data_IF_184602551869
#
_entry.id   IF_184602551869
#
_cell.length_a   1.000
_cell.length_b   1.000
_cell.length_c   1.000
_cell.angle_alpha   90.00
_cell.angle_beta   90.00
_cell.angle_gamma   90.00
#
_symmetry.space_group_name_H-M   'P 1'
#
loop_
_entity.id
_entity.type
_entity.pdbx_description
1 polymer ?
#
# COMPACT_ATOMS: atom_id res chain seq x y z
N UNK A 1 13.05 -7.13 55.17
CA UNK A 1 13.27 -7.20 53.20
C UNK A 1 12.60 -6.08 52.68
N UNK A 2 13.11 -4.90 51.99
CA UNK A 2 12.61 -4.11 51.57
C UNK A 2 11.76 -3.90 50.56
N UNK A 3 10.48 -4.74 50.24
CA UNK A 3 9.60 -4.96 49.49
C UNK A 3 8.42 -4.61 49.86
N UNK A 4 7.65 -3.79 49.21
CA UNK A 4 6.18 -3.55 49.61
C UNK A 4 5.14 -4.85 50.27
N UNK A 5 4.19 -4.84 50.93
CA UNK A 5 3.85 -6.28 51.21
C UNK A 5 3.12 -6.22 50.27
N UNK A 6 2.62 -4.82 49.72
CA UNK A 6 1.43 -5.22 48.07
C UNK A 6 2.18 -6.07 46.95
N UNK A 7 3.42 -5.85 46.88
CA UNK A 7 4.19 -6.69 46.13
C UNK A 7 4.03 -7.75 45.96
N UNK A 8 4.34 -8.54 47.66
CA UNK A 8 4.46 -9.57 47.90
C UNK A 8 3.20 -10.50 47.72
N UNK A 9 1.82 -9.93 48.16
CA UNK A 9 0.63 -10.35 47.88
C UNK A 9 0.29 -10.63 46.41
N UNK A 10 1.05 -10.03 45.67
CA UNK A 10 0.61 -9.99 44.17
C UNK A 10 1.47 -10.85 43.73
N UNK A 11 2.59 -11.45 44.17
CA UNK A 11 3.16 -12.34 43.68
C UNK A 11 2.43 -13.45 44.08
N UNK A 12 2.55 -13.45 45.51
CA UNK A 12 1.42 -14.68 45.70
C UNK A 12 0.50 -15.22 45.14
N UNK A 13 -0.56 -14.14 45.41
CA UNK A 13 -2.20 -14.11 44.24
C UNK A 13 -1.76 -14.96 43.00
N UNK A 14 -0.46 -14.55 41.71
CA UNK A 14 0.05 -14.80 40.73
C UNK A 14 0.15 -16.15 40.70
N UNK A 15 1.11 -16.64 41.47
CA UNK A 15 1.23 -18.01 42.09
C UNK A 15 0.26 -19.07 42.15
N UNK A 16 -0.59 -18.68 42.69
CA UNK A 16 -2.26 -19.59 43.55
C UNK A 16 -2.82 -19.04 41.58
N UNK A 17 -2.84 -18.58 41.13
CA UNK A 17 -3.78 -18.63 40.03
C UNK A 17 -2.73 -18.98 39.19
N UNK A 18 -1.78 -20.27 39.44
CA UNK A 18 -1.14 -20.50 38.23
C UNK A 18 -0.21 -19.96 37.03
N UNK A 19 0.12 -18.33 37.21
CA UNK A 19 1.20 -17.91 36.39
C UNK A 19 2.45 -17.72 37.68
N UNK A 20 3.30 -17.48 36.64
CA UNK A 20 5.24 -16.83 36.73
C UNK A 20 4.94 -15.78 38.01
N UNK A 21 5.85 -16.27 38.61
CA UNK A 21 6.40 -15.20 39.34
C UNK A 21 7.54 -14.16 39.12
N UNK A 22 8.22 -14.32 37.76
CA UNK A 22 8.48 -13.29 36.73
C UNK A 22 7.45 -12.21 36.33
N UNK A 23 8.46 -11.06 36.22
CA UNK A 23 8.24 -9.76 36.27
C UNK A 23 7.15 -10.00 35.08
N UNK A 24 5.98 -9.14 34.70
CA UNK A 24 4.95 -9.03 33.73
C UNK A 24 5.74 -8.09 33.15
N UNK A 25 5.94 -8.26 31.49
CA UNK A 25 6.86 -7.42 31.00
C UNK A 25 5.15 -6.13 30.89
N UNK A 26 5.47 -4.75 30.78
CA UNK A 26 4.07 -3.54 30.59
C UNK A 26 3.93 -3.85 29.26
N UNK A 27 2.29 -3.48 29.34
CA UNK A 27 1.46 -3.70 27.94
C UNK A 27 2.01 -2.24 27.05
N UNK A 28 3.11 -1.80 27.23
CA UNK A 28 3.49 -0.14 26.90
C UNK A 28 2.18 -0.01 25.41
N UNK A 29 1.99 1.05 25.20
CA UNK A 29 1.15 1.42 23.73
C UNK A 29 2.25 1.73 22.74
N UNK A 30 2.61 0.45 21.55
CA UNK A 30 3.56 0.97 20.87
C UNK A 30 2.96 2.41 20.21
N UNK A 31 4.33 3.11 19.97
CA UNK A 31 4.21 4.42 19.13
C UNK A 31 3.40 4.21 17.53
N UNK A 32 2.67 4.15 17.38
CA UNK A 32 2.14 4.21 15.45
C UNK A 32 2.33 6.05 14.97
N UNK A 33 3.36 5.48 14.31
CA UNK A 33 3.47 6.77 13.26
C UNK A 33 2.53 7.04 12.16
N UNK A 34 1.11 6.74 12.54
CA UNK A 34 0.31 6.94 11.27
C UNK A 34 -0.98 6.07 11.58
N UNK A 35 -1.74 7.13 11.61
CA UNK A 35 -3.44 6.70 12.43
C UNK A 35 -3.85 5.46 11.42
N UNK A 36 -4.68 4.31 11.47
CA UNK A 36 -5.67 3.29 11.61
C UNK A 36 -6.01 3.73 10.16
N UNK A 37 -6.89 4.82 9.56
CA UNK A 37 -7.51 5.25 8.92
C UNK A 37 -6.72 5.32 7.89
N UNK A 38 -5.30 6.43 7.63
CA UNK A 38 -4.15 6.39 6.67
C UNK A 38 -3.89 5.35 6.12
N UNK A 39 -3.44 4.44 6.92
CA UNK A 39 -2.60 3.20 6.88
C UNK A 39 -3.59 2.10 5.61
N UNK A 40 -5.67 2.60 6.22
CA UNK A 40 -6.06 1.66 5.14
C UNK A 40 -6.45 2.46 3.68
N UNK A 41 -5.95 3.76 4.15
CA UNK A 41 -6.29 4.47 2.25
C UNK A 41 -5.00 4.40 1.67
N UNK A 42 -3.90 3.95 2.51
CA UNK A 42 -2.70 3.50 1.59
C UNK A 42 -2.40 2.26 1.20
N UNK A 43 -3.44 1.39 2.16
CA UNK A 43 -3.82 0.03 1.39
C UNK A 43 -4.39 -0.03 -0.14
N UNK A 44 -5.95 0.62 0.37
CA UNK A 44 -6.89 0.85 -0.57
C UNK A 44 -6.31 1.65 -1.97
N UNK A 45 -5.43 2.44 -2.05
CA UNK A 45 -4.79 3.11 -3.27
C UNK A 45 -3.69 2.37 -3.44
N UNK A 46 -2.98 1.20 -3.26
CA UNK A 46 -1.97 0.20 -3.64
C UNK A 46 -2.84 -1.17 -3.85
N UNK A 47 -3.98 -1.64 -3.51
CA UNK A 47 -4.28 -3.07 -4.02
C UNK A 47 -4.85 -2.84 -5.09
N UNK A 48 -4.51 -3.47 -6.08
CA UNK A 48 -4.55 -4.21 -7.26
C UNK A 48 -4.24 -3.45 -8.38
N UNK A 49 -3.25 -2.23 -7.66
CA UNK A 49 -2.76 -1.60 -8.80
C UNK A 49 -1.10 -1.89 -9.19
N UNK A 50 -0.46 -1.83 -10.59
CA UNK A 50 0.41 -2.35 -11.00
C UNK A 50 1.14 -1.19 -11.28
N UNK A 51 2.53 -0.97 -10.77
CA UNK A 51 3.64 -0.41 -10.98
C UNK A 51 3.74 1.13 -10.55
N UNK A 52 3.34 0.91 -9.11
CA UNK A 52 3.21 1.94 -8.65
C UNK A 52 4.30 2.17 -7.22
N UNK A 53 5.27 3.25 -7.82
CA UNK A 53 6.33 3.44 -6.68
C UNK A 53 5.80 4.01 -5.39
N UNK A 54 6.97 3.63 -4.68
CA UNK A 54 6.97 3.53 -3.06
C UNK A 54 7.11 4.83 -2.58
N UNK A 55 8.71 5.19 -3.54
CA UNK A 55 9.16 6.39 -3.81
C UNK A 55 8.04 7.78 -3.91
N UNK A 56 7.13 7.82 -4.43
CA UNK A 56 6.06 8.65 -5.17
C UNK A 56 4.68 8.39 -4.11
N UNK A 57 4.42 7.49 -3.33
CA UNK A 57 3.39 7.28 -2.40
C UNK A 57 4.12 7.65 -1.27
N UNK A 58 5.08 7.58 -0.77
CA UNK A 58 5.20 7.88 0.55
C UNK A 58 5.23 9.57 0.76
N UNK A 59 5.57 10.63 -0.12
CA UNK A 59 5.38 12.24 0.19
C UNK A 59 3.77 12.40 0.25
N UNK A 60 2.96 11.55 -0.39
CA UNK A 60 1.33 11.96 0.00
C UNK A 60 0.93 11.11 1.40
N UNK A 61 1.59 10.67 2.03
CA UNK A 61 1.15 10.28 3.20
C UNK A 61 2.31 10.70 4.42
N UNK A 62 3.37 11.76 4.32
CA UNK A 62 4.12 11.97 4.84
C UNK A 62 5.31 11.24 5.53
N UNK A 63 5.60 9.85 4.72
CA UNK A 63 6.38 8.84 5.52
C UNK A 63 6.85 7.95 4.73
N UNK A 64 7.89 7.73 4.99
CA UNK A 64 9.39 6.84 4.33
C UNK A 64 9.18 6.02 3.23
N UNK A 65 9.67 5.85 2.37
CA UNK A 65 10.03 4.32 1.25
C UNK A 65 9.43 2.80 2.35
N UNK A 66 10.70 2.75 3.34
CA UNK A 66 10.37 1.52 4.63
C UNK A 66 9.06 1.50 5.09
N UNK A 67 9.07 2.50 5.45
CA UNK A 67 7.43 2.19 6.26
C UNK A 67 6.26 1.84 5.54
N UNK A 68 6.53 2.57 4.31
CA UNK A 68 4.98 1.92 3.00
C UNK A 68 5.14 1.32 2.80
N UNK A 69 6.63 0.36 2.73
CA UNK A 69 6.59 -1.08 2.40
C UNK A 69 6.11 -1.95 3.14
N UNK A 70 6.87 -1.58 4.90
CA UNK A 70 6.23 -2.89 5.91
C UNK A 70 4.75 -2.79 5.36
N UNK A 71 4.23 -1.61 6.03
CA UNK A 71 2.58 -1.71 5.82
C UNK A 71 2.09 -2.44 4.30
N UNK A 72 2.46 -2.39 3.97
CA UNK A 72 2.17 -3.10 2.40
C UNK A 72 2.32 -4.52 2.33
N UNK A 73 3.56 -5.01 2.47
CA UNK A 73 3.61 -6.44 3.04
C UNK A 73 2.60 -7.17 4.53
N UNK A 74 2.50 -6.43 5.13
CA UNK A 74 1.77 -6.69 6.77
C UNK A 74 0.28 -6.99 5.81
N UNK A 75 -0.44 -6.25 5.12
CA UNK A 75 -1.56 -6.21 4.43
C UNK A 75 -1.23 -7.26 3.44
N UNK A 76 -0.55 -8.10 3.03
CA UNK A 76 -0.26 -8.90 1.86
C UNK A 76 -0.43 -8.41 0.38
N UNK A 77 -0.33 -6.77 0.31
CA UNK A 77 -0.08 -6.03 -0.98
C UNK A 77 0.98 -6.68 -1.91
N UNK A 78 1.29 -7.36 -2.51
CA UNK A 78 2.17 -7.80 -4.07
C UNK A 78 2.43 -6.31 -4.73
N UNK A 79 3.44 -6.03 -4.10
CA UNK A 79 4.10 -4.65 -5.38
C UNK A 79 4.74 -5.42 -6.42
N UNK A 80 3.95 -5.42 -7.33
CA UNK A 80 4.25 -5.53 -8.78
C UNK A 80 4.76 -4.44 -9.10
N UNK A 81 5.54 -5.21 -10.34
CA UNK A 81 6.77 -4.49 -11.00
C UNK A 81 5.67 -4.09 -12.21
N UNK A 82 6.17 -2.50 -13.27
CA UNK A 82 5.22 -1.79 -14.36
C UNK A 82 5.25 -3.30 -15.07
N UNK A 83 4.22 -3.95 -15.91
CA UNK A 83 4.50 -4.77 -16.49
C UNK A 83 4.63 -3.96 -17.98
N UNK A 84 5.44 -4.31 -18.97
CA UNK A 84 5.94 -3.74 -19.88
C UNK A 84 5.27 -4.25 -21.32
N UNK A 85 4.31 -3.12 -21.79
CA UNK A 85 3.48 -3.53 -22.81
C UNK A 85 4.78 -4.07 -23.86
N UNK A 86 4.40 -5.27 -24.95
CA UNK A 86 5.43 -5.43 -25.93
C UNK A 86 5.01 -4.11 -27.01
N UNK A 87 6.69 -4.49 -27.32
CA UNK A 87 6.40 -3.17 -28.37
C UNK A 87 5.65 -3.65 -29.63
N UNK A 88 5.21 -2.58 -30.12
CA UNK A 88 4.35 -2.96 -31.50
C UNK A 88 5.14 -3.77 -32.60
N UNK A 89 5.07 -4.68 -33.56
CA UNK A 89 5.54 -5.43 -34.29
C UNK A 89 5.22 -4.00 -35.85
N UNK A 90 6.38 -4.17 -36.44
CA UNK A 90 6.87 -3.23 -37.73
C UNK A 90 5.03 -3.04 -38.53
N UNK A 91 4.49 -4.38 -38.88
CA UNK A 91 3.29 -4.61 -39.46
C UNK A 91 2.00 -3.72 -38.80
N UNK A 92 2.00 -3.82 -37.24
CA UNK A 92 0.91 -3.67 -36.41
C UNK A 92 1.12 -1.56 -36.18
N UNK A 93 2.27 -1.12 -36.48
CA UNK A 93 2.96 0.16 -36.53
C UNK A 93 2.21 0.74 -38.18
N UNK A 94 2.56 -0.34 -39.10
CA UNK A 94 2.30 0.40 -40.28
C UNK A 94 0.59 0.40 -40.64
N UNK A 95 -0.08 -0.35 -40.31
CA UNK A 95 -1.99 -0.40 -39.81
C UNK A 95 -2.27 0.68 -38.87
N UNK A 96 -1.68 0.97 -37.89
CA UNK A 96 -1.96 1.73 -37.20
C UNK A 96 -1.92 3.53 -38.04
N UNK A 97 -0.68 3.53 -38.87
CA UNK A 97 -0.59 4.98 -39.42
C UNK A 97 -1.40 4.77 -40.78
N UNK A 98 -2.03 3.74 -41.01
CA UNK A 98 -3.37 3.80 -42.31
C UNK A 98 -5.06 3.98 -41.42
N UNK A 99 -4.86 3.38 -40.49
CA UNK A 99 -6.14 3.40 -39.82
C UNK A 99 -6.21 5.28 -39.28
N UNK A 100 -4.60 5.58 -38.58
CA UNK A 100 -5.38 7.00 -38.24
C UNK A 100 -5.33 8.26 -39.65
N UNK A 101 -4.97 7.47 -40.23
CA UNK A 101 -4.83 8.36 -41.65
C UNK A 101 -6.40 8.74 -42.17
N UNK A 102 -6.87 7.80 -41.86
CA UNK A 102 -8.65 7.17 -42.54
C UNK A 102 -9.39 7.75 -41.55
N UNK A 103 -9.29 7.66 -40.11
CA UNK A 103 -9.75 8.34 -39.03
C UNK A 103 -9.36 9.90 -39.47
N UNK A 104 -8.37 10.58 -39.35
CA UNK A 104 -8.25 12.27 -40.36
C UNK A 104 -8.91 12.93 -41.13
N UNK A 105 -9.01 11.86 -42.41
CA UNK A 105 -9.37 12.05 -43.13
C UNK A 105 -11.27 12.05 -43.18
N UNK A 106 -11.88 11.15 -42.76
CA UNK A 106 -13.47 10.90 -42.43
C UNK A 106 -13.65 12.18 -41.03
N UNK A 107 -12.74 12.84 -40.30
CA UNK A 107 -13.28 12.86 -38.97
C UNK A 107 -12.93 14.75 -39.85
N UNK A 108 -12.21 15.52 -40.68
CA UNK A 108 -12.09 16.47 -41.04
C UNK A 108 -12.71 16.62 -42.61
N UNK A 109 -12.73 15.74 -43.34
CA UNK A 109 -13.72 16.09 -44.54
C UNK A 109 -15.04 16.80 -44.16
N UNK A 110 -15.23 17.92 -44.93
CA UNK A 110 -16.88 18.84 -44.84
C UNK A 110 -17.71 18.05 -44.93
N UNK A 111 -18.63 17.83 -44.35
CA UNK A 111 -20.12 17.17 -44.49
C UNK A 111 -20.63 18.49 -45.57
N UNK A 112 -20.25 17.77 -47.25
CA UNK A 112 -21.31 18.75 -47.93
C UNK A 112 -22.89 18.52 -47.89
N UNK A 113 -23.38 19.49 -47.15
CA UNK A 113 -24.78 19.55 -46.96
C UNK A 113 -25.49 19.74 -48.38
N UNK A 114 -25.54 18.78 -49.29
CA UNK A 114 -26.57 18.46 -50.21
C UNK A 114 -27.68 19.02 -49.85
N UNK A 115 -28.48 20.57 -50.21
CA UNK A 115 -29.29 20.90 -50.44
C UNK A 115 -30.44 21.00 -52.04
#
# INVERSE_FOLDING_TARGET
MGISKRTTYSICRRVENGNSVERQVGSGRPARKMSQKKREALVNQSHGKFGVSLRKIGPKFKIDKKYVSNILKENNVKLATRKFAPKYSEKQKLEQKRKLRHLSESAFSPQMELK
#
